data_IF_702730275528
#
_entry.id   IF_702730275528
#
_cell.length_a   1.000
_cell.length_b   1.000
_cell.length_c   1.000
_cell.angle_alpha   90.00
_cell.angle_beta   90.00
_cell.angle_gamma   90.00
#
_symmetry.space_group_name_H-M   'P 1'
#
loop_
_entity.id
_entity.type
_entity.pdbx_description
1 polymer ?
#
# COMPACT_ATOMS: atom_id res chain seq x y z
N UNK A 1 -9.09 -39.90 29.58
CA UNK A 1 -9.47 -38.52 28.65
C UNK A 1 -10.61 -39.02 27.78
N UNK A 2 -11.60 -38.11 28.48
CA UNK A 2 -13.26 -38.63 27.42
C UNK A 2 -12.94 -37.95 26.00
N UNK A 3 -14.05 -38.94 25.50
CA UNK A 3 -14.09 -38.66 24.28
C UNK A 3 -14.79 -37.71 23.36
N UNK A 4 -15.38 -37.14 23.96
CA UNK A 4 -15.60 -35.58 23.62
C UNK A 4 -14.46 -35.26 23.81
N UNK A 5 -13.64 -34.69 24.18
CA UNK A 5 -12.19 -33.90 24.35
C UNK A 5 -11.78 -34.03 22.94
N UNK A 6 -12.10 -34.69 22.35
CA UNK A 6 -11.29 -35.08 21.11
C UNK A 6 -11.82 -34.94 20.04
N UNK A 7 -13.39 -35.11 19.67
CA UNK A 7 -14.23 -34.79 19.29
C UNK A 7 -14.71 -33.46 19.11
N UNK A 8 -14.09 -32.78 20.07
CA UNK A 8 -14.37 -31.02 20.79
C UNK A 8 -13.26 -30.42 19.36
N UNK A 9 -11.94 -30.91 19.79
CA UNK A 9 -10.57 -30.50 18.80
C UNK A 9 -11.16 -30.73 17.87
N UNK A 10 -11.18 -32.03 17.34
CA UNK A 10 -11.72 -32.21 15.66
C UNK A 10 -12.29 -31.21 15.26
N UNK A 11 -13.98 -30.99 15.49
CA UNK A 11 -14.43 -30.18 14.80
C UNK A 11 -13.54 -28.50 15.46
N UNK A 12 -13.56 -28.56 16.48
CA UNK A 12 -12.65 -27.02 16.10
C UNK A 12 -11.70 -26.81 15.46
N UNK A 13 -10.93 -27.56 15.19
CA UNK A 13 -9.95 -27.08 13.88
C UNK A 13 -9.93 -27.16 12.77
N UNK A 14 -11.08 -28.57 12.45
CA UNK A 14 -12.07 -28.49 11.07
C UNK A 14 -12.44 -27.16 10.80
N UNK A 15 -13.32 -26.45 11.52
CA UNK A 15 -13.74 -25.27 11.26
C UNK A 15 -13.12 -24.58 10.61
N UNK A 16 -11.56 -24.01 11.57
CA UNK A 16 -10.45 -22.96 11.49
C UNK A 16 -10.19 -23.17 10.41
N UNK A 17 -9.84 -24.30 9.43
CA UNK A 17 -9.27 -24.92 8.48
C UNK A 17 -10.55 -24.47 7.26
N UNK A 18 -11.55 -24.56 7.36
CA UNK A 18 -13.15 -24.60 6.67
C UNK A 18 -13.21 -23.13 6.61
N UNK A 19 -13.01 -22.03 7.69
CA UNK A 19 -13.60 -20.85 7.80
C UNK A 19 -11.81 -19.71 6.90
N UNK A 20 -11.03 -20.74 6.89
CA UNK A 20 -9.93 -19.77 6.15
C UNK A 20 -10.10 -20.07 4.70
N UNK A 21 -10.13 -21.54 4.14
CA UNK A 21 -10.50 -21.45 3.23
C UNK A 21 -11.75 -20.85 2.23
N UNK A 22 -12.51 -20.80 2.57
CA UNK A 22 -13.71 -19.72 2.70
C UNK A 22 -13.22 -18.20 2.63
N UNK A 23 -13.03 -17.78 3.42
CA UNK A 23 -12.16 -16.29 3.36
C UNK A 23 -10.94 -15.91 2.77
N UNK A 24 -9.98 -17.42 2.16
CA UNK A 24 -8.89 -17.26 1.36
C UNK A 24 -9.37 -17.87 -0.18
N UNK A 25 -10.58 -18.11 -0.60
CA UNK A 25 -11.21 -18.20 -1.80
C UNK A 25 -12.33 -17.25 -2.37
N UNK A 26 -13.33 -16.83 -1.61
CA UNK A 26 -14.22 -16.56 -1.31
C UNK A 26 -14.61 -14.89 -1.03
N UNK A 27 -13.95 -14.29 -0.41
CA UNK A 27 -13.97 -12.86 -0.03
C UNK A 27 -12.94 -12.38 -0.96
N UNK A 28 -12.02 -12.95 -1.93
CA UNK A 28 -11.38 -12.03 -2.99
C UNK A 28 -12.06 -11.80 -3.91
N UNK A 29 -13.69 -12.20 -4.59
CA UNK A 29 -13.71 -11.80 -5.43
C UNK A 29 -14.82 -10.81 -5.55
N UNK A 30 -14.29 -10.28 -6.91
CA UNK A 30 -13.97 -10.48 -8.18
C UNK A 30 -12.82 -10.83 -8.20
N UNK A 31 -12.10 -11.49 -8.21
CA UNK A 31 -10.27 -11.84 -8.48
C UNK A 31 -9.64 -11.01 -9.86
N UNK A 32 -8.76 -9.92 -9.17
CA UNK A 32 -8.27 -9.19 -10.37
C UNK A 32 -6.96 -9.11 -10.33
N UNK A 33 -6.42 -10.98 -10.98
CA UNK A 33 -4.80 -11.07 -11.32
C UNK A 33 -4.46 -10.61 -12.14
N UNK A 34 -4.88 -9.59 -12.95
CA UNK A 34 -4.29 -8.74 -13.61
C UNK A 34 -3.73 -7.42 -13.29
N UNK A 35 -4.45 -7.25 -11.86
CA UNK A 35 -3.78 -6.02 -11.25
C UNK A 35 -2.42 -6.18 -10.56
N UNK A 36 -1.61 -6.19 -10.11
CA UNK A 36 -0.64 -6.00 -9.41
C UNK A 36 -0.76 -5.51 -7.79
N UNK A 37 -1.42 -4.35 -7.88
CA UNK A 37 -2.18 -4.67 -6.96
C UNK A 37 -3.07 -4.90 -5.12
N UNK A 38 -4.07 -5.75 -6.78
CA UNK A 38 -4.85 -6.51 -6.11
C UNK A 38 -4.14 -7.62 -5.48
N UNK A 39 -3.50 -8.79 -6.23
CA UNK A 39 -1.83 -9.13 -6.34
C UNK A 39 -1.44 -9.33 -4.89
N UNK A 40 -0.41 -8.13 -4.01
CA UNK A 40 0.00 -7.73 -3.62
C UNK A 40 -1.23 -7.76 -1.91
N UNK A 41 -2.43 -7.43 -2.16
CA UNK A 41 -3.07 -7.33 -1.12
C UNK A 41 -3.75 -8.37 -0.69
N UNK A 42 -4.22 -9.38 -1.61
CA UNK A 42 -4.36 -10.82 -1.76
C UNK A 42 -3.50 -11.52 -1.07
N UNK A 43 -2.80 -11.34 -1.52
CA UNK A 43 -1.02 -12.08 -0.63
C UNK A 43 -0.72 -12.04 0.34
N UNK A 44 -1.08 -10.50 1.01
CA UNK A 44 -0.78 -10.57 2.60
C UNK A 44 -1.94 -10.58 2.95
N UNK A 45 -3.18 -10.57 2.46
CA UNK A 45 -4.11 -11.23 3.67
C UNK A 45 -4.57 -12.54 3.68
N UNK A 46 -3.90 -13.58 2.85
CA UNK A 46 -3.52 -14.55 2.76
C UNK A 46 -2.59 -15.23 3.81
N UNK A 47 -1.33 -14.72 3.48
CA UNK A 47 -0.15 -15.00 4.15
C UNK A 47 -0.73 -14.69 6.17
N UNK A 48 -1.21 -13.19 6.08
CA UNK A 48 -1.36 -12.90 7.76
C UNK A 48 -2.69 -13.68 8.29
N UNK A 49 -3.24 -14.69 7.51
CA UNK A 49 -4.33 -15.45 7.71
C UNK A 49 -4.10 -16.82 8.04
N UNK A 50 -2.64 -17.10 7.15
CA UNK A 50 -2.29 -18.97 7.45
C UNK A 50 -2.05 -19.07 8.46
N UNK A 51 -1.67 -18.54 9.87
CA UNK A 51 -1.96 -18.78 10.93
C UNK A 51 -3.07 -19.87 11.63
N UNK A 52 -3.96 -19.10 11.29
CA UNK A 52 -5.60 -19.53 11.05
C UNK A 52 -5.64 -21.37 10.88
N UNK A 53 -5.18 -21.62 9.62
CA UNK A 53 -5.58 -23.20 9.02
C UNK A 53 -4.22 -24.08 10.17
N UNK A 54 -3.24 -23.07 10.59
CA UNK A 54 -2.02 -23.83 10.96
C UNK A 54 -2.55 -24.56 12.22
N UNK A 55 -3.18 -23.69 13.07
CA UNK A 55 -3.80 -24.01 14.36
C UNK A 55 -4.66 -25.19 14.52
N UNK A 56 -5.46 -24.53 12.96
CA UNK A 56 -6.72 -26.06 12.84
C UNK A 56 -6.05 -27.53 12.76
N UNK A 57 -4.91 -27.04 11.79
CA UNK A 57 -4.32 -28.90 11.83
C UNK A 57 -3.89 -29.32 13.15
N UNK A 58 -2.84 -28.58 13.91
CA UNK A 58 -2.25 -28.93 14.99
C UNK A 58 -3.59 -29.45 15.95
N UNK A 59 -5.03 -28.67 15.99
CA UNK A 59 -5.82 -29.42 16.98
C UNK A 59 -6.55 -30.66 16.25
N UNK A 60 -6.44 -30.66 15.50
CA UNK A 60 -6.80 -32.63 14.69
C UNK A 60 -5.95 -33.57 14.73
N UNK A 61 -4.35 -32.69 15.07
CA UNK A 61 -2.98 -33.93 14.77
C UNK A 61 -3.20 -34.49 16.37
N UNK A 62 -3.38 -33.33 17.28
CA UNK A 62 -3.35 -33.40 18.75
C UNK A 62 -4.84 -34.61 19.45
N UNK A 63 -5.82 -34.19 18.49
CA UNK A 63 -7.15 -34.84 18.79
C UNK A 63 -6.95 -36.59 18.40
N UNK A 64 -6.53 -36.53 17.04
CA UNK A 64 -5.98 -38.08 16.78
C UNK A 64 -4.38 -38.87 17.62
N UNK A 65 -3.92 -38.22 18.53
CA UNK A 65 -2.55 -38.42 19.28
C UNK A 65 -3.82 -39.01 20.41
N UNK A 66 -4.40 -38.06 21.05
CA UNK A 66 -5.51 -38.25 22.55
C UNK A 66 -6.18 -40.01 21.91
N UNK A 67 -6.84 -40.02 20.72
CA UNK A 67 -7.25 -41.03 20.72
C UNK A 67 -6.68 -42.14 20.25
N UNK A 68 -5.61 -42.23 20.19
CA UNK A 68 -4.24 -43.30 19.80
C UNK A 68 -4.02 -43.64 21.18
N UNK A 69 -3.90 -43.24 22.22
CA UNK A 69 -3.63 -43.56 23.36
C UNK A 69 -4.65 -43.73 24.50
N UNK A 70 -5.87 -43.67 24.11
CA UNK A 70 -7.26 -44.16 24.82
C UNK A 70 -7.64 -45.54 24.79
N UNK A 71 -7.19 -46.47 25.38
CA UNK A 71 -7.62 -48.45 24.99
C UNK A 71 -9.10 -48.28 25.39
N UNK A 72 -9.36 -47.62 25.74
CA UNK A 72 -10.87 -47.93 26.11
C UNK A 72 -12.00 -47.68 25.20
N UNK A 73 -12.29 -47.00 24.02
CA UNK A 73 -12.31 -46.46 23.23
C UNK A 73 -12.31 -48.39 21.78
N UNK A 74 -13.28 -48.50 22.38
CA UNK A 74 -13.93 -49.39 20.92
C UNK A 74 -13.32 -49.00 19.58
N UNK A 75 -12.75 -49.46 18.59
CA UNK A 75 -11.93 -49.17 17.54
C UNK A 75 -13.31 -48.62 16.53
N UNK A 76 -14.27 -47.70 16.33
CA UNK A 76 -15.11 -47.89 15.39
C UNK A 76 -14.64 -47.35 14.43
N UNK A 77 -14.41 -47.79 13.53
CA UNK A 77 -13.42 -47.96 12.29
C UNK A 77 -14.01 -46.76 11.21
N UNK A 78 -13.76 -45.79 11.80
CA UNK A 78 -13.70 -44.25 11.12
C UNK A 78 -13.64 -44.69 9.65
N UNK A 79 -14.68 -44.59 8.97
CA UNK A 79 -14.61 -44.42 7.80
C UNK A 79 -13.93 -43.28 6.95
N UNK A 80 -13.86 -42.36 7.61
CA UNK A 80 -13.44 -40.97 6.92
C UNK A 80 -11.83 -40.76 8.41
N UNK A 81 -10.82 -41.61 7.68
CA UNK A 81 -9.28 -40.75 8.10
C UNK A 81 -9.50 -39.48 7.73
N UNK A 82 -9.76 -38.35 8.55
CA UNK A 82 -9.68 -37.15 8.21
C UNK A 82 -7.38 -37.01 8.11
N UNK A 83 -6.98 -37.48 8.90
CA UNK A 83 -5.32 -37.44 8.80
C UNK A 83 -5.09 -37.37 7.18
N UNK A 84 -5.16 -38.42 6.52
CA UNK A 84 -4.54 -38.10 5.44
C UNK A 84 -5.09 -36.68 4.54
N UNK A 85 -6.29 -36.35 4.48
CA UNK A 85 -6.85 -34.99 3.76
C UNK A 85 -6.08 -34.00 4.29
N UNK A 86 -6.02 -34.26 5.54
CA UNK A 86 -5.00 -32.88 6.87
C UNK A 86 -3.47 -32.73 6.33
N UNK A 87 -2.63 -33.84 5.83
CA UNK A 87 -1.39 -33.93 5.48
C UNK A 87 -1.12 -33.30 4.27
N UNK A 88 -2.10 -33.63 3.36
CA UNK A 88 -1.99 -33.64 1.51
C UNK A 88 -2.17 -31.97 1.93
N UNK A 89 -3.19 -31.63 2.23
CA UNK A 89 -3.35 -30.39 2.73
C UNK A 89 -2.47 -29.00 3.48
N UNK A 90 -1.83 -29.84 4.37
CA UNK A 90 -0.54 -29.27 4.63
C UNK A 90 0.56 -28.80 3.43
N UNK A 91 0.79 -30.14 2.97
CA UNK A 91 1.95 -30.00 1.61
C UNK A 91 1.09 -29.09 0.47
N UNK A 92 0.21 -28.94 0.19
CA UNK A 92 -0.32 -27.87 -0.40
C UNK A 92 -0.42 -27.15 0.07
N UNK A 93 -0.62 -26.36 1.04
CA UNK A 93 -0.52 -25.20 1.68
C UNK A 93 0.73 -24.45 1.91
N UNK A 94 1.87 -25.50 2.35
CA UNK A 94 3.24 -25.09 2.38
C UNK A 94 3.55 -24.77 0.47
N UNK A 95 3.49 -25.23 0.11
CA UNK A 95 3.70 -25.23 -1.34
C UNK A 95 3.51 -23.96 -1.90
N UNK A 96 2.13 -23.95 -1.81
CA UNK A 96 1.29 -22.08 -1.95
C UNK A 96 1.91 -20.96 -1.24
N UNK A 97 2.23 -21.33 -0.12
CA UNK A 97 3.13 -20.38 0.39
C UNK A 97 4.65 -20.04 0.08
N UNK A 98 5.48 -21.19 -0.60
CA UNK A 98 6.64 -20.92 -1.19
C UNK A 98 6.24 -19.74 -2.49
N UNK A 99 5.23 -20.38 -3.43
CA UNK A 99 4.83 -20.04 -4.56
C UNK A 99 4.49 -18.18 -4.72
N UNK A 100 3.82 -18.01 -3.33
CA UNK A 100 3.63 -16.81 -2.99
C UNK A 100 4.86 -15.93 -2.86
N UNK A 101 6.07 -16.35 -2.73
CA UNK A 101 7.17 -15.64 -2.10
C UNK A 101 7.52 -14.55 -3.76
N UNK A 102 7.90 -15.69 -5.04
CA UNK A 102 7.57 -15.16 -6.18
C UNK A 102 7.36 -13.89 -6.60
N UNK A 103 6.06 -14.09 -6.45
CA UNK A 103 4.77 -13.63 -6.98
C UNK A 103 4.56 -12.25 -5.93
N UNK A 104 4.96 -12.09 -5.28
CA UNK A 104 5.01 -11.15 -4.31
C UNK A 104 5.89 -9.93 -4.60
N UNK A 105 7.57 -10.64 -4.68
CA UNK A 105 8.35 -9.76 -5.30
C UNK A 105 7.58 -9.21 -6.60
N UNK A 106 8.06 -9.98 -7.32
CA UNK A 106 7.30 -9.52 -8.73
C UNK A 106 6.77 -7.99 -8.56
N UNK A 107 5.53 -8.20 -8.10
CA UNK A 107 4.57 -7.05 -8.02
C UNK A 107 4.86 -6.21 -7.18
N UNK A 108 5.70 -6.29 -5.89
CA UNK A 108 6.36 -5.36 -5.05
C UNK A 108 7.26 -4.57 -6.03
N UNK A 109 7.98 -5.03 -6.76
CA UNK A 109 8.83 -4.19 -7.94
C UNK A 109 7.94 -3.54 -9.19
N UNK A 110 6.63 -3.89 -9.37
CA UNK A 110 5.81 -3.63 -10.40
C UNK A 110 5.33 -2.30 -9.84
N UNK A 111 4.95 -2.19 -8.35
CA UNK A 111 3.93 -0.90 -7.58
C UNK A 111 4.99 0.18 -7.49
N UNK A 112 6.25 -0.26 -7.26
CA UNK A 112 7.41 0.69 -6.87
C UNK A 112 8.19 1.33 -8.04
N UNK A 113 7.82 0.47 -9.50
CA UNK A 113 8.13 1.45 -10.87
C UNK A 113 7.00 2.30 -10.95
N UNK A 114 6.07 1.90 -11.09
CA UNK A 114 4.84 2.68 -11.25
C UNK A 114 4.69 4.20 -10.37
N UNK A 115 5.22 3.53 -9.18
CA UNK A 115 5.17 4.87 -7.72
C UNK A 115 6.36 6.32 -8.45
N UNK A 116 7.35 5.78 -9.09
CA UNK A 116 8.71 6.33 -9.11
C UNK A 116 8.57 6.80 -11.05
N UNK A 117 7.38 6.35 -11.71
CA UNK A 117 7.15 6.84 -13.04
C UNK A 117 5.83 7.96 -12.37
N UNK A 118 4.82 7.65 -11.76
CA UNK A 118 4.36 8.88 -11.10
C UNK A 118 4.94 9.82 -10.80
N UNK A 119 5.93 10.06 -9.83
CA UNK A 119 6.52 10.99 -8.99
C UNK A 119 7.63 11.61 -10.34
N UNK A 120 7.99 10.78 -11.14
CA UNK A 120 8.64 11.32 -12.40
C UNK A 120 7.62 12.25 -13.32
N UNK A 121 6.80 11.54 -13.80
CA UNK A 121 5.53 12.49 -14.51
C UNK A 121 5.10 13.99 -13.60
N UNK A 122 4.58 13.69 -12.32
CA UNK A 122 4.63 14.57 -11.25
C UNK A 122 6.00 16.04 -11.50
N UNK A 123 7.08 15.38 -11.56
CA UNK A 123 8.27 16.40 -11.24
C UNK A 123 8.24 17.20 -12.60
N UNK A 124 8.42 16.48 -13.79
CA UNK A 124 7.98 16.83 -15.63
C UNK A 124 7.18 18.06 -15.36
N UNK A 125 5.36 18.22 -14.69
CA UNK A 125 4.68 18.49 -14.98
C UNK A 125 4.96 20.04 -13.60
N UNK A 126 5.14 19.64 -12.51
CA UNK A 126 6.02 20.91 -11.82
C UNK A 126 7.04 21.61 -12.57
N UNK A 127 7.87 21.07 -13.31
CA UNK A 127 8.76 21.94 -13.90
C UNK A 127 8.65 22.82 -15.07
N UNK A 128 7.18 22.16 -15.59
CA UNK A 128 6.85 22.70 -16.75
C UNK A 128 5.36 24.00 -16.03
N UNK A 129 4.69 24.04 -14.63
CA UNK A 129 4.48 25.10 -13.69
C UNK A 129 5.47 26.14 -13.64
N UNK A 130 6.52 25.72 -12.82
CA UNK A 130 7.53 26.92 -12.69
C UNK A 130 7.90 27.72 -13.90
N UNK A 131 8.13 27.05 -15.34
CA UNK A 131 8.57 27.27 -16.08
C UNK A 131 7.57 28.30 -17.00
N UNK A 132 6.26 28.37 -16.80
CA UNK A 132 5.19 29.36 -16.67
C UNK A 132 4.97 30.19 -16.17
N UNK A 133 5.23 29.94 -14.98
CA UNK A 133 4.72 31.14 -13.97
C UNK A 133 6.49 31.94 -14.10
N UNK A 134 7.30 31.40 -14.24
CA UNK A 134 8.70 32.61 -14.16
C UNK A 134 8.50 32.81 -15.83
N UNK A 135 7.92 32.68 -16.72
CA UNK A 135 7.64 33.38 -18.17
C UNK A 135 6.43 34.47 -18.00
N UNK A 136 5.16 33.86 -17.25
CA UNK A 136 4.39 34.77 -16.99
C UNK A 136 5.02 36.56 -15.99
N UNK A 137 5.83 36.34 -15.19
CA UNK A 137 6.30 37.15 -13.93
C UNK A 137 7.33 37.95 -14.93
N UNK A 138 8.00 37.36 -16.15
CA UNK A 138 8.73 38.01 -16.79
C UNK A 138 7.93 39.05 -17.92
N UNK A 139 6.90 38.30 -18.55
CA UNK A 139 6.17 39.23 -19.27
C UNK A 139 5.40 40.46 -19.00
N UNK A 140 5.23 40.27 -17.42
CA UNK A 140 4.70 41.11 -16.59
C UNK A 140 5.68 42.34 -16.11
N UNK A 141 6.71 41.82 -15.99
CA UNK A 141 7.88 42.57 -15.80
C UNK A 141 8.61 44.00 -17.16
N UNK A 142 8.07 43.03 -18.54
CA UNK A 142 8.46 44.09 -19.27
C UNK A 142 7.63 44.95 -20.05
N UNK A 143 6.20 44.72 -19.07
CA UNK A 143 5.24 45.72 -19.76
C UNK A 143 4.57 46.36 -18.67
N UNK A 144 5.84 47.20 -18.14
CA UNK A 144 5.37 48.26 -17.12
C UNK A 144 3.75 49.12 -17.07
N UNK A 145 3.76 49.33 -18.08
CA UNK A 145 1.88 49.67 -18.93
C UNK A 145 0.56 48.80 -18.46
N UNK A 146 0.86 46.97 -18.71
CA UNK A 146 -0.18 46.72 -18.00
C UNK A 146 -0.49 46.76 -16.84
N UNK A 147 1.02 46.82 -15.92
CA UNK A 147 0.62 46.53 -14.01
C UNK A 147 0.31 48.13 -14.10
N UNK A 148 0.77 49.21 -14.76
CA UNK A 148 -0.30 50.55 -14.56
C UNK A 148 -1.55 50.56 -14.71
N UNK A 149 -2.13 49.95 -15.74
CA UNK A 149 -3.09 50.00 -16.06
C UNK A 149 -4.29 48.74 -15.23
N UNK A 150 -3.66 47.74 -14.73
CA UNK A 150 -3.63 46.91 -13.47
C UNK A 150 -4.22 47.84 -12.19
N UNK A 151 -3.29 48.38 -12.22
CA UNK A 151 -2.76 49.33 -10.36
C UNK A 151 -3.75 50.27 -11.09
N UNK A 152 -4.14 51.07 -11.86
CA UNK A 152 -5.00 52.54 -12.04
C UNK A 152 -6.61 51.83 -11.87
N UNK A 153 -6.73 50.50 -12.68
CA UNK A 153 -7.91 50.23 -12.54
C UNK A 153 -8.22 49.97 -10.98
N UNK A 154 -7.52 49.31 -10.69
CA UNK A 154 -7.57 49.00 -9.05
C UNK A 154 -8.00 49.86 -7.63
N UNK A 155 -6.97 50.89 -8.19
CA UNK A 155 -6.76 51.83 -7.16
C UNK A 155 -8.23 52.52 -7.73
N UNK A 156 -8.65 53.00 -8.92
CA UNK A 156 -10.09 53.46 -8.69
C UNK A 156 -11.32 52.73 -8.12
N UNK A 157 -11.08 51.28 -7.89
CA UNK A 157 -12.23 50.48 -7.53
C UNK A 157 -12.30 50.63 -5.74
N UNK A 158 -10.71 50.66 -5.79
CA UNK A 158 -10.73 50.95 -4.27
C UNK A 158 -10.58 52.45 -3.63
N UNK A 159 -10.85 53.78 -4.69
CA UNK A 159 -11.22 55.07 -4.31
C UNK A 159 -12.83 55.19 -4.38
N UNK A 160 -12.99 54.46 -5.25
CA UNK A 160 -14.45 54.76 -5.61
C UNK A 160 -15.78 53.86 -4.41
N UNK A 161 -15.19 52.82 -3.67
CA UNK A 161 -15.33 51.98 -3.00
C UNK A 161 -16.09 50.82 -3.49
N UNK A 162 -16.79 51.26 -4.93
CA UNK A 162 -17.17 50.16 -5.53
C UNK A 162 -16.32 49.33 -7.34
N UNK A 163 -16.99 47.99 -7.40
CA UNK A 163 -17.04 47.25 -8.32
C UNK A 163 -18.04 46.81 -9.47
N UNK A 164 -17.78 47.49 -10.43
CA UNK A 164 -18.97 47.03 -11.55
C UNK A 164 -20.55 47.86 -10.84
N UNK A 165 -20.02 49.01 -10.29
CA UNK A 165 -21.82 49.47 -9.77
C UNK A 165 -21.92 48.89 -8.39
N UNK A 166 -21.42 47.92 -7.63
CA UNK A 166 -22.03 47.25 -6.58
C UNK A 166 -20.90 46.94 -4.92
N UNK A 167 -21.08 47.61 -4.35
CA UNK A 167 -20.48 47.89 -2.83
C UNK A 167 -19.63 47.05 -2.47
N UNK A 168 -18.14 47.24 -2.43
CA UNK A 168 -17.41 46.02 -1.74
C UNK A 168 -17.04 45.80 -0.55
N UNK A 169 -17.16 44.88 0.03
CA UNK A 169 -17.18 44.50 1.63
C UNK A 169 -15.34 44.75 2.55
N UNK A 170 -15.31 45.15 3.24
CA UNK A 170 -14.36 45.50 3.98
C UNK A 170 -12.98 44.68 3.99
N UNK A 171 -13.51 43.56 4.21
CA UNK A 171 -12.42 42.11 3.92
C UNK A 171 -11.79 42.56 2.23
N UNK A 172 -12.72 42.26 1.14
CA UNK A 172 -12.34 42.36 -0.18
C UNK A 172 -11.40 43.51 -0.42
N UNK A 173 -11.42 44.86 0.32
CA UNK A 173 -11.06 46.17 0.23
C UNK A 173 -9.61 45.57 1.34
N UNK A 174 -9.35 45.25 1.98
CA UNK A 174 -7.95 44.64 2.54
C UNK A 174 -7.10 43.79 1.70
N UNK A 175 -7.81 42.85 1.20
CA UNK A 175 -7.57 42.08 0.12
C UNK A 175 -6.64 42.61 -1.27
N UNK A 176 -7.00 42.96 -1.73
CA UNK A 176 -6.91 44.00 -2.48
C UNK A 176 -5.72 45.14 -2.13
N UNK A 177 -5.77 45.91 -1.29
CA UNK A 177 -4.94 46.54 -0.60
C UNK A 177 -3.78 45.86 -0.75
N UNK A 178 -3.49 44.29 -0.05
CA UNK A 178 -2.31 43.52 -0.02
C UNK A 178 -1.84 42.94 -0.97
N UNK A 179 -2.82 42.70 -1.95
CA UNK A 179 -2.39 42.51 -3.27
C UNK A 179 -1.77 43.92 -4.10
N UNK A 180 -2.28 45.24 -3.80
CA UNK A 180 -2.05 46.16 -4.52
C UNK A 180 -0.26 46.41 -3.58
N UNK A 181 -0.19 45.85 -2.63
CA UNK A 181 1.14 46.63 -2.60
C UNK A 181 2.14 45.78 -2.34
N UNK A 182 1.74 44.34 -2.64
CA UNK A 182 2.64 43.19 -3.67
C UNK A 182 3.25 43.75 -5.08
N UNK A 183 2.14 43.98 -5.61
CA UNK A 183 2.22 44.72 -6.74
C UNK A 183 3.15 46.29 -6.91
N UNK A 184 2.78 46.72 -6.05
CA UNK A 184 4.17 48.30 -6.34
C UNK A 184 5.27 47.93 -5.66
N UNK A 185 5.45 46.73 -4.92
CA UNK A 185 6.62 45.97 -4.41
C UNK A 185 7.72 45.72 -6.06
N UNK A 186 6.64 44.84 -6.47
CA UNK A 186 7.01 44.18 -7.55
C UNK A 186 7.12 45.54 -8.79
N UNK A 187 6.04 46.67 -9.10
CA UNK A 187 7.03 47.59 -9.47
C UNK A 187 8.02 48.05 -9.43
N UNK A 188 8.49 48.45 -7.99
CA UNK A 188 10.04 49.00 -7.81
C UNK A 188 10.94 48.48 -8.17
N UNK A 189 10.86 46.89 -7.84
CA UNK A 189 11.29 46.16 -8.31
C UNK A 189 12.08 45.82 -9.85
N UNK A 190 10.70 46.28 -10.44
CA UNK A 190 10.52 45.87 -12.18
C UNK A 190 11.55 47.44 -12.83
N UNK A 191 12.01 48.45 -12.03
CA UNK A 191 12.78 49.52 -12.43
C UNK A 191 14.27 49.38 -12.19
N UNK A 192 14.14 48.01 -11.32
CA UNK A 192 16.10 47.71 -11.44
C UNK A 192 15.78 46.49 -11.95
N UNK A 193 16.11 46.18 -13.39
CA UNK A 193 16.37 44.94 -14.43
C UNK A 193 17.38 44.26 -13.84
N UNK A 194 18.48 44.25 -13.05
CA UNK A 194 19.32 43.58 -12.42
C UNK A 194 19.06 42.74 -10.57
N UNK A 195 18.23 43.46 -10.35
CA UNK A 195 17.87 42.88 -8.85
C UNK A 195 16.71 41.69 -9.05
N UNK A 196 15.56 42.17 -10.10
CA UNK A 196 14.60 41.23 -10.24
C UNK A 196 15.00 40.25 -10.91
N UNK A 197 15.83 39.82 -12.29
CA UNK A 197 16.29 39.12 -12.66
C UNK A 197 16.75 37.96 -11.33
N UNK A 198 18.23 38.45 -10.14
CA UNK A 198 18.64 37.88 -9.07
C UNK A 198 16.92 37.16 -8.47
N UNK A 199 16.31 37.98 -8.12
CA UNK A 199 15.26 37.23 -7.20
C UNK A 199 14.32 35.95 -8.22
N UNK A 200 13.99 36.38 -8.90
CA UNK A 200 13.96 35.29 -10.20
C UNK A 200 14.42 34.14 -10.59
N UNK A 201 15.62 34.06 -10.10
CA UNK A 201 16.71 32.95 -9.99
C UNK A 201 16.71 32.63 -8.96
N UNK A 202 16.42 33.41 -7.58
CA UNK A 202 16.17 32.90 -6.26
C UNK A 202 15.49 32.19 -6.43
N UNK A 203 13.92 32.42 -6.94
CA UNK A 203 12.81 32.17 -6.84
C UNK A 203 12.36 30.81 -7.66
N UNK A 204 13.07 30.53 -8.75
CA UNK A 204 13.48 29.32 -9.53
C UNK A 204 14.33 28.40 -8.68
N UNK A 205 15.42 28.55 -7.94
CA UNK A 205 16.13 27.80 -7.62
C UNK A 205 15.71 27.25 -6.26
N UNK A 206 14.62 27.87 -5.54
CA UNK A 206 13.76 27.61 -4.14
C UNK A 206 12.68 26.50 -4.88
N UNK A 207 12.66 26.62 -6.25
CA UNK A 207 10.94 26.12 -6.22
C UNK A 207 11.71 24.77 -6.56
N UNK A 208 12.68 24.64 -7.55
CA UNK A 208 13.46 23.86 -8.36
C UNK A 208 14.14 23.00 -7.13
N UNK A 209 14.44 23.47 -6.09
CA UNK A 209 15.50 22.68 -4.78
C UNK A 209 14.35 22.09 -4.18
N UNK A 210 13.12 22.58 -3.98
CA UNK A 210 11.40 21.93 -3.08
C UNK A 210 11.20 20.86 -3.83
N UNK A 211 11.26 21.14 -5.22
CA UNK A 211 10.63 20.04 -6.04
C UNK A 211 11.61 18.78 -6.21
N UNK A 212 12.64 19.11 -5.98
CA UNK A 212 13.48 18.14 -6.00
C UNK A 212 13.79 17.13 -4.59
N UNK A 213 13.71 18.16 -3.37
CA UNK A 213 13.54 17.61 -2.08
C UNK A 213 12.26 16.63 -1.66
N UNK A 214 11.09 17.33 -2.70
CA UNK A 214 10.00 16.41 -2.17
C UNK A 214 10.15 15.20 -3.22
N UNK A 215 10.28 15.29 -4.72
CA UNK A 215 10.98 14.16 -5.01
C UNK A 215 12.09 13.04 -3.99
N UNK A 216 13.17 13.27 -3.55
CA UNK A 216 13.39 12.41 -2.93
C UNK A 216 12.87 11.86 -1.71
N UNK A 217 12.09 12.97 -1.03
CA UNK A 217 11.16 12.30 0.02
C UNK A 217 10.28 10.98 0.06
N UNK A 218 9.66 11.51 -1.40
CA UNK A 218 8.65 10.63 -2.07
C UNK A 218 9.26 9.01 -2.25
N UNK A 219 10.55 9.63 -3.48
CA UNK A 219 10.95 8.05 -3.50
C UNK A 219 11.73 7.20 -2.62
N UNK A 220 12.06 7.80 -1.41
CA UNK A 220 12.54 7.21 -0.22
C UNK A 220 11.11 6.94 0.48
N UNK A 221 10.23 7.19 1.10
CA UNK A 221 9.14 6.85 1.59
C UNK A 221 8.53 5.64 1.09
N UNK A 222 8.59 5.50 -0.23
CA UNK A 222 7.95 4.45 -1.22
C UNK A 222 9.06 3.31 -1.31
N UNK A 223 10.35 3.69 -0.79
CA UNK A 223 11.61 2.48 -0.78
C UNK A 223 11.21 1.89 0.31
N UNK A 224 11.09 2.62 1.44
CA UNK A 224 11.48 1.89 2.90
C UNK A 224 9.89 1.45 2.62
N UNK A 225 8.51 1.86 2.52
CA UNK A 225 7.24 1.41 2.54
C UNK A 225 7.13 -0.14 1.95
N UNK A 226 7.87 -0.44 0.74
CA UNK A 226 8.00 -1.58 -0.21
C UNK A 226 8.94 -2.34 1.23
N UNK A 227 10.06 -1.91 1.17
CA UNK A 227 10.91 -3.18 1.91
C UNK A 227 10.35 -3.08 3.57
N UNK A 228 9.30 -2.26 4.11
CA UNK A 228 8.92 -2.74 4.96
C UNK A 228 7.79 -3.80 5.00
N UNK A 229 7.16 -3.67 3.91
CA UNK A 229 6.14 -4.64 3.62
C UNK A 229 6.67 -6.11 3.16
N UNK A 230 7.78 -5.79 2.33
CA UNK A 230 9.00 -7.01 1.79
C UNK A 230 8.99 -7.78 3.05
N UNK A 231 9.81 -7.32 3.83
CA UNK A 231 10.45 -8.08 4.78
C UNK A 231 9.52 -8.67 5.96
N UNK A 232 7.92 -8.45 6.43
CA UNK A 232 7.06 -9.04 6.86
C UNK A 232 6.71 -10.18 6.22
N UNK A 233 6.09 -9.59 4.91
CA UNK A 233 5.17 -10.74 4.54
C UNK A 233 6.00 -11.92 3.57
N UNK A 234 7.27 -11.36 3.62
CA UNK A 234 8.59 -12.80 3.18
C UNK A 234 8.96 -13.39 4.03
N UNK A 235 9.05 -12.58 5.27
CA UNK A 235 9.37 -13.28 6.54
C UNK A 235 8.33 -14.21 6.80
N UNK A 236 6.93 -14.11 7.31
CA UNK A 236 5.76 -14.55 7.38
C UNK A 236 5.62 -16.12 6.17
N UNK A 237 5.78 -15.75 5.17
CA UNK A 237 5.33 -16.67 4.41
C UNK A 237 6.38 -17.50 4.06
N UNK A 238 7.72 -17.28 4.70
CA UNK A 238 8.61 -18.21 4.42
C UNK A 238 8.57 -19.76 5.70
N UNK A 239 8.14 -18.66 6.95
CA UNK A 239 8.16 -19.95 8.04
C UNK A 239 6.58 -20.22 8.00
N UNK A 240 5.47 -19.82 7.58
CA UNK A 240 4.61 -20.67 7.55
C UNK A 240 4.80 -22.17 6.23
N UNK A 241 5.65 -21.41 5.57
CA UNK A 241 5.97 -22.48 4.42
C UNK A 241 6.87 -23.78 4.58
N UNK A 242 7.91 -23.02 5.67
CA UNK A 242 8.60 -24.18 6.38
C UNK A 242 7.52 -25.01 7.13
N UNK A 243 6.51 -24.92 8.44
CA UNK A 243 6.04 -25.04 9.17
C UNK A 243 4.70 -26.00 8.40
N UNK A 244 4.44 -25.96 7.54
CA UNK A 244 3.60 -26.67 6.49
C UNK A 244 3.89 -27.71 5.76
N UNK A 245 5.08 -27.45 5.46
CA UNK A 245 5.78 -28.40 4.22
C UNK A 245 6.32 -29.78 5.40
N UNK A 246 7.19 -29.30 6.68
CA UNK A 246 7.29 -30.34 7.93
C UNK A 246 6.56 -30.96 8.13
N UNK A 247 5.40 -30.61 8.52
CA UNK A 247 3.92 -31.20 8.86
C UNK A 247 3.23 -32.02 7.74
N UNK A 248 3.15 -31.55 6.89
CA UNK A 248 3.04 -32.63 5.20
C UNK A 248 3.78 -34.19 5.21
N UNK A 249 5.32 -33.39 5.19
CA UNK A 249 6.09 -34.49 4.93
C UNK A 249 6.50 -35.50 5.70
N UNK A 250 6.25 -35.22 6.88
CA UNK A 250 6.21 -35.76 8.45
C UNK A 250 5.14 -36.63 8.35
N UNK A 251 4.07 -36.24 7.76
CA UNK A 251 2.64 -36.98 7.69
C UNK A 251 2.23 -38.16 7.08
N UNK A 252 2.73 -37.85 5.62
CA UNK A 252 3.10 -38.59 4.40
C UNK A 252 3.74 -39.61 4.93
N UNK A 253 4.71 -38.96 5.34
CA UNK A 253 5.38 -40.63 5.43
C UNK A 253 5.30 -41.62 6.45
N UNK A 254 4.85 -41.04 8.22
CA UNK A 254 4.16 -42.30 8.85
C UNK A 254 3.49 -42.76 8.21
N UNK A 255 2.39 -42.07 7.54
CA UNK A 255 1.06 -42.86 6.80
C UNK A 255 2.01 -44.09 5.63
N UNK A 256 3.01 -43.64 5.16
CA UNK A 256 3.59 -44.87 4.25
C UNK A 256 4.31 -45.51 4.94
N UNK A 257 5.06 -45.64 6.11
CA UNK A 257 5.20 -46.40 6.90
C UNK A 257 4.36 -47.45 7.78
N UNK A 258 3.05 -46.90 8.27
CA UNK A 258 2.17 -47.75 9.10
C UNK A 258 1.87 -48.68 7.72
N UNK A 259 1.56 -48.38 6.13
CA UNK A 259 0.94 -49.15 5.14
C UNK A 259 1.71 -50.05 5.17
N UNK A 260 3.04 -49.76 4.73
CA UNK A 260 4.08 -51.09 5.30
C UNK A 260 4.12 -52.30 5.63
N UNK A 261 3.60 -51.58 7.06
CA UNK A 261 3.59 -52.61 8.64
C UNK A 261 2.35 -53.59 8.62
N UNK A 262 1.68 -53.31 7.91
CA UNK A 262 0.19 -53.80 7.66
C UNK A 262 -0.19 -54.48 6.53
N UNK A 263 0.89 -54.83 5.36
CA UNK A 263 0.81 -54.78 4.28
C UNK A 263 1.88 -56.16 3.85
#
# INVERSE_FOLDING_TARGET
MNSFTSLSLKLTGLVFIISFLLDGFILPLPYRFSQSQWQVGFVTTFVDRGIVPLLGIVLVLIAYWIDANNRDVIPRKSRFELRRPIFWLSALLGLVFLLMIPVHINNINQIKNNALTQIEQGVDQGEGQIQAFLAQLNTLSQNPQLLEQQISQRTQVIETGRFQGQPINTEQLQTLRQQRDQLTNLRDLSKKPKEFKQRLDEIKNQLQTQLQDRRKQAERQANLEALKQWLRIGIQSMLLSICYSLIGWLGIRELGSMKKRTA
#
